data_IF_178349629424
#
_entry.id   IF_178349629424
#
_cell.length_a   1.000
_cell.length_b   1.000
_cell.length_c   1.000
_cell.angle_alpha   90.00
_cell.angle_beta   90.00
_cell.angle_gamma   90.00
#
_symmetry.space_group_name_H-M   'P 1'
#
loop_
_entity.id
_entity.type
_entity.pdbx_description
1 polymer ?
#
# COMPACT_ATOMS: atom_id res chain seq x y z
N UNK A 1 -37.27 -10.57 32.62
CA UNK A 1 -36.74 -9.99 33.33
C UNK A 1 -36.72 -8.46 32.80
N UNK A 2 -37.47 -7.56 33.05
CA UNK A 2 -37.36 -6.34 32.44
C UNK A 2 -36.17 -5.38 32.61
N UNK A 3 -35.97 -4.88 31.09
CA UNK A 3 -34.96 -3.76 31.03
C UNK A 3 -34.99 -2.60 32.25
N UNK A 4 -33.74 -1.99 32.55
CA UNK A 4 -33.47 -0.98 33.25
C UNK A 4 -34.29 -0.19 32.41
N UNK A 5 -34.66 0.98 33.03
CA UNK A 5 -35.77 1.78 32.24
C UNK A 5 -34.33 3.08 32.51
N UNK A 6 -33.53 2.83 31.54
CA UNK A 6 -33.07 4.49 30.91
C UNK A 6 -33.23 5.25 31.58
N UNK A 7 -33.11 5.74 32.87
CA UNK A 7 -32.53 7.31 33.27
C UNK A 7 -33.45 8.47 32.18
N UNK A 8 -32.55 8.49 31.75
CA UNK A 8 -32.11 9.32 30.30
C UNK A 8 -32.99 9.54 28.94
N UNK A 9 -33.56 8.51 28.85
CA UNK A 9 -34.73 8.33 28.25
C UNK A 9 -35.48 9.28 27.63
N UNK A 10 -36.52 9.91 28.71
CA UNK A 10 -37.39 11.04 29.09
C UNK A 10 -36.94 12.11 28.77
N UNK A 11 -35.91 12.58 29.30
CA UNK A 11 -34.52 13.46 28.80
C UNK A 11 -34.39 13.88 27.76
N UNK A 12 -33.89 12.94 27.01
CA UNK A 12 -32.78 12.80 25.47
C UNK A 12 -34.51 12.96 24.24
N UNK A 13 -35.87 12.41 25.25
CA UNK A 13 -37.20 12.74 24.22
C UNK A 13 -37.58 13.98 24.13
N UNK A 14 -37.69 14.88 25.48
CA UNK A 14 -37.27 16.19 25.87
C UNK A 14 -36.60 17.00 24.98
N UNK A 15 -35.15 16.84 24.82
CA UNK A 15 -34.24 17.79 24.22
C UNK A 15 -34.48 17.59 23.10
N UNK A 16 -34.62 16.38 22.32
CA UNK A 16 -35.30 15.73 20.61
C UNK A 16 -36.28 16.98 20.24
N UNK A 17 -37.38 16.84 21.40
CA UNK A 17 -38.72 17.72 21.02
C UNK A 17 -38.08 19.56 21.19
N UNK A 18 -37.39 19.91 22.06
CA UNK A 18 -36.99 21.23 22.05
C UNK A 18 -36.16 21.62 20.92
N UNK A 19 -34.79 20.87 20.23
CA UNK A 19 -34.50 20.83 19.19
C UNK A 19 -35.28 20.77 17.83
N UNK A 20 -36.33 20.72 17.82
CA UNK A 20 -36.71 20.59 16.60
C UNK A 20 -38.06 21.49 16.73
N UNK A 21 -38.29 21.89 17.68
CA UNK A 21 -39.09 23.36 17.98
C UNK A 21 -38.03 24.22 17.53
N UNK A 22 -36.91 24.65 18.39
CA UNK A 22 -35.59 25.48 18.17
C UNK A 22 -35.36 25.35 16.46
N UNK A 23 -34.84 24.28 15.82
CA UNK A 23 -35.21 24.72 14.45
C UNK A 23 -36.14 24.67 13.53
N UNK A 24 -37.61 25.01 14.03
CA UNK A 24 -38.45 25.00 13.67
C UNK A 24 -38.71 26.79 13.62
N UNK A 25 -38.40 26.98 14.50
CA UNK A 25 -38.20 28.67 14.62
C UNK A 25 -37.34 28.88 13.66
N UNK A 26 -36.15 28.49 13.84
CA UNK A 26 -34.63 29.03 13.08
C UNK A 26 -35.08 29.08 11.88
N UNK A 27 -35.57 28.30 11.26
CA UNK A 27 -35.71 28.17 9.86
C UNK A 27 -36.39 29.34 9.25
N UNK A 28 -37.30 29.77 10.38
CA UNK A 28 -37.66 31.17 9.89
C UNK A 28 -37.09 32.79 10.15
N UNK A 29 -36.16 32.86 11.26
CA UNK A 29 -35.37 33.59 11.54
C UNK A 29 -33.81 34.19 11.10
N UNK A 30 -33.51 32.94 10.47
CA UNK A 30 -32.35 33.84 9.42
C UNK A 30 -32.27 34.56 8.33
N UNK A 31 -34.16 35.33 8.38
CA UNK A 31 -34.20 36.09 7.72
C UNK A 31 -33.95 37.27 8.79
N UNK A 32 -33.32 36.89 10.18
CA UNK A 32 -33.00 37.79 10.65
C UNK A 32 -32.74 39.57 10.39
N UNK A 33 -33.66 40.19 10.81
CA UNK A 33 -33.40 41.46 10.90
C UNK A 33 -31.73 42.10 11.31
N UNK A 34 -31.32 42.33 10.62
CA UNK A 34 -29.71 42.82 10.98
C UNK A 34 -29.98 43.98 12.27
N UNK A 35 -30.31 43.70 13.75
CA UNK A 35 -30.30 44.70 14.58
C UNK A 35 -29.30 45.83 14.66
N UNK A 36 -27.95 45.61 14.04
CA UNK A 36 -26.59 46.61 13.36
C UNK A 36 -26.96 46.93 12.38
N UNK A 37 -27.74 46.40 11.47
CA UNK A 37 -27.71 46.85 10.13
C UNK A 37 -26.10 46.38 9.69
N UNK A 38 -25.64 45.47 10.12
CA UNK A 38 -24.08 45.03 9.41
C UNK A 38 -24.49 43.83 8.37
N UNK A 39 -25.02 43.96 7.00
CA UNK A 39 -24.60 43.15 6.22
C UNK A 39 -23.70 41.88 6.12
N UNK A 40 -23.29 41.19 6.31
CA UNK A 40 -22.67 39.72 6.59
C UNK A 40 -22.20 39.68 5.24
N UNK A 41 -20.50 40.31 4.84
CA UNK A 41 -20.27 40.26 3.76
C UNK A 41 -20.33 38.66 2.29
N UNK A 42 -20.28 37.56 3.73
CA UNK A 42 -19.74 36.53 3.26
C UNK A 42 -20.92 35.76 3.00
N UNK A 43 -22.30 36.09 3.45
CA UNK A 43 -23.58 35.59 3.49
C UNK A 43 -24.06 34.88 2.16
N UNK A 44 -23.77 35.60 1.15
CA UNK A 44 -23.64 35.13 -0.36
C UNK A 44 -23.27 34.39 -0.75
N UNK A 45 -21.36 33.78 -0.34
CA UNK A 45 -20.76 33.30 -1.00
C UNK A 45 -20.39 31.75 0.17
N UNK A 46 -21.59 31.67 1.14
CA UNK A 46 -21.63 30.84 2.24
C UNK A 46 -23.02 30.15 2.17
N UNK A 47 -23.80 30.57 1.58
CA UNK A 47 -25.27 30.10 0.71
C UNK A 47 -24.52 29.51 -0.45
N UNK A 48 -24.01 30.06 -1.38
CA UNK A 48 -23.31 29.51 -3.03
C UNK A 48 -22.26 28.13 -2.19
N UNK A 49 -21.87 28.15 -1.20
CA UNK A 49 -21.03 26.77 -0.96
C UNK A 49 -21.99 25.51 0.18
N UNK A 50 -23.09 26.27 0.72
CA UNK A 50 -23.92 25.34 1.14
C UNK A 50 -24.60 24.74 0.38
N UNK A 51 -24.99 25.28 -1.44
CA UNK A 51 -25.69 24.89 -2.54
C UNK A 51 -24.77 23.74 -3.02
N UNK A 52 -23.76 23.95 -3.31
CA UNK A 52 -22.39 23.00 -3.34
C UNK A 52 -22.11 21.91 -3.00
N UNK A 53 -22.22 22.05 -1.24
CA UNK A 53 -21.91 21.03 -0.35
C UNK A 53 -23.20 20.05 -0.49
N UNK A 54 -24.30 20.65 -0.06
CA UNK A 54 -25.60 20.32 -0.26
C UNK A 54 -25.87 19.06 -1.36
N UNK A 55 -25.55 19.37 -2.87
CA UNK A 55 -25.62 18.38 -3.46
C UNK A 55 -24.66 17.45 -4.11
N UNK A 56 -23.63 17.69 -3.02
CA UNK A 56 -22.43 16.70 -3.12
C UNK A 56 -22.58 15.69 -1.62
N UNK A 57 -22.93 16.12 -1.02
CA UNK A 57 -23.43 15.67 0.55
C UNK A 57 -24.44 14.43 0.24
N UNK A 58 -25.47 15.07 -0.34
CA UNK A 58 -26.64 13.83 -1.03
C UNK A 58 -26.34 13.02 -1.08
N UNK A 59 -25.42 12.77 -2.55
CA UNK A 59 -24.87 12.00 -3.81
C UNK A 59 -23.81 10.79 -2.68
N UNK A 60 -23.03 11.64 -1.79
CA UNK A 60 -21.90 10.94 -0.93
C UNK A 60 -22.64 10.07 0.28
N UNK A 61 -24.13 10.11 0.78
CA UNK A 61 -25.03 9.48 1.65
C UNK A 61 -25.49 8.04 1.09
N UNK A 62 -25.61 7.76 -0.27
CA UNK A 62 -26.29 7.44 -0.74
C UNK A 62 -25.62 6.05 -0.80
N UNK A 63 -24.32 6.13 -0.33
CA UNK A 63 -23.17 5.06 -0.63
C UNK A 63 -22.52 4.86 0.37
N UNK A 64 -23.25 5.08 1.52
CA UNK A 64 -22.45 4.60 3.07
C UNK A 64 -23.26 2.98 3.12
N UNK A 65 -22.73 2.19 3.33
CA UNK A 65 -22.89 0.83 3.62
C UNK A 65 -23.16 0.92 5.23
N UNK A 66 -24.48 0.57 5.83
CA UNK A 66 -24.67 0.51 7.26
C UNK A 66 -24.22 0.00 7.75
N UNK A 67 -23.41 -1.48 7.19
CA UNK A 67 -23.24 -2.50 7.94
C UNK A 67 -21.64 -2.98 7.70
N UNK A 68 -20.87 -2.59 7.62
CA UNK A 68 -19.39 -3.23 7.93
C UNK A 68 -19.28 -4.97 8.65
N UNK A 69 -19.01 -6.00 7.74
CA UNK A 69 -19.32 -6.79 8.53
C UNK A 69 -17.97 -7.32 9.34
N UNK A 70 -16.89 -6.38 9.05
CA UNK A 70 -15.70 -6.36 10.40
C UNK A 70 -15.44 -5.27 10.79
N UNK A 71 -16.12 -3.99 10.53
CA UNK A 71 -15.93 -2.85 10.86
C UNK A 71 -15.52 -2.37 10.15
N UNK A 72 -14.72 -0.98 10.36
CA UNK A 72 -14.17 0.51 9.59
C UNK A 72 -13.04 0.54 10.59
N UNK A 73 -11.87 0.93 9.70
CA UNK A 73 -10.83 1.30 10.43
C UNK A 73 -10.88 3.06 10.74
N UNK A 74 -10.12 3.58 11.69
CA UNK A 74 -10.19 5.05 12.18
C UNK A 74 -10.62 6.18 11.25
N UNK A 75 -10.89 5.96 9.68
CA UNK A 75 -10.99 6.71 8.65
C UNK A 75 -12.31 6.66 8.21
N UNK A 76 -13.06 5.47 8.51
CA UNK A 76 -14.21 4.96 7.55
C UNK A 76 -13.99 4.15 7.04
N UNK A 77 -12.88 3.53 6.61
CA UNK A 77 -12.68 2.50 5.33
C UNK A 77 -13.13 1.10 5.57
N UNK A 78 -13.68 0.47 4.85
CA UNK A 78 -13.79 -1.02 5.62
C UNK A 78 -12.57 -2.21 5.33
N UNK A 79 -12.49 -2.62 6.50
CA UNK A 79 -11.07 -3.48 7.07
C UNK A 79 -10.92 -4.52 5.87
N UNK A 80 -11.46 -5.23 5.00
CA UNK A 80 -12.03 -6.60 4.55
C UNK A 80 -11.33 -6.20 3.38
N UNK A 81 -11.70 -4.99 2.76
CA UNK A 81 -11.84 -4.33 1.41
C UNK A 81 -9.79 -3.82 1.21
N UNK A 82 -9.96 -3.43 2.37
CA UNK A 82 -8.56 -2.55 2.35
C UNK A 82 -7.47 -3.89 3.00
N UNK A 83 -7.84 -4.75 3.38
CA UNK A 83 -6.97 -5.86 3.45
C UNK A 83 -6.77 -6.80 2.37
N UNK A 84 -7.77 -6.60 1.30
CA UNK A 84 -8.10 -7.64 0.25
C UNK A 84 -7.07 -7.02 -1.18
N UNK A 85 -7.33 -5.35 -0.93
CA UNK A 85 -6.17 -4.62 -2.17
C UNK A 85 -4.86 -4.65 -1.13
N UNK A 86 -4.63 -4.64 -0.10
CA UNK A 86 -2.97 -4.62 0.47
C UNK A 86 -2.67 -5.81 0.33
N UNK A 87 -3.02 -7.41 0.47
CA UNK A 87 -2.64 -8.68 -0.40
C UNK A 87 -2.45 -8.68 -1.67
N UNK A 88 -3.39 -8.34 -2.84
CA UNK A 88 -3.23 -8.30 -3.74
C UNK A 88 -2.06 -7.33 -4.19
N UNK A 89 -1.48 -5.99 -3.65
CA UNK A 89 -0.56 -5.29 -4.26
C UNK A 89 0.44 -6.11 -3.68
N UNK A 90 0.54 -6.79 -2.18
CA UNK A 90 1.77 -7.03 -1.81
C UNK A 90 2.51 -8.20 -2.30
N UNK A 91 1.08 -9.66 -3.20
CA UNK A 91 1.42 -10.63 -3.82
C UNK A 91 1.92 -10.49 -4.93
N UNK A 92 1.36 -9.11 -5.94
CA UNK A 92 2.10 -8.66 -6.88
C UNK A 92 3.32 -8.30 -7.00
N UNK A 93 3.44 -7.54 -5.86
CA UNK A 93 5.29 -6.91 -6.12
C UNK A 93 6.18 -7.85 -5.65
N UNK A 94 5.54 -8.66 -4.83
CA UNK A 94 6.17 -10.21 -4.24
C UNK A 94 6.45 -11.08 -5.29
N UNK A 95 5.74 -11.24 -6.37
CA UNK A 95 5.93 -11.87 -7.87
C UNK A 95 6.93 -11.49 -8.24
N UNK A 96 6.70 -10.24 -8.55
CA UNK A 96 7.59 -9.69 -10.30
C UNK A 96 9.14 -9.67 -9.56
N UNK A 97 8.68 -9.67 -8.12
CA UNK A 97 10.14 -8.85 -7.48
C UNK A 97 10.89 -10.15 -7.61
N UNK A 98 10.47 -11.31 -7.27
CA UNK A 98 11.24 -12.27 -6.91
C UNK A 98 11.82 -13.09 -8.82
N UNK A 99 10.72 -13.00 -9.48
CA UNK A 99 10.79 -13.43 -11.13
C UNK A 99 11.75 -12.61 -11.58
N UNK A 100 12.18 -11.30 -11.09
CA UNK A 100 13.44 -10.63 -11.92
C UNK A 100 14.25 -11.05 -10.78
N UNK A 101 14.50 -11.10 -9.69
CA UNK A 101 15.56 -11.70 -8.81
C UNK A 101 15.89 -12.90 -9.55
N UNK A 102 15.20 -13.78 -9.93
CA UNK A 102 15.10 -15.18 -10.46
C UNK A 102 15.72 -15.46 -11.15
N UNK A 103 15.59 -14.42 -12.56
CA UNK A 103 15.69 -14.22 -13.96
C UNK A 103 17.82 -13.85 -13.98
N UNK A 104 17.56 -12.51 -12.89
CA UNK A 104 19.14 -11.92 -12.93
C UNK A 104 19.93 -13.55 -12.60
N UNK A 105 19.84 -13.50 -11.22
CA UNK A 105 20.73 -15.01 -10.41
C UNK A 105 20.78 -15.71 -11.28
N UNK A 106 19.67 -16.64 -11.77
CA UNK A 106 20.25 -18.05 -12.57
C UNK A 106 21.10 -17.09 -13.80
N UNK A 107 20.45 -16.42 -14.44
CA UNK A 107 21.53 -15.98 -15.61
C UNK A 107 23.28 -16.11 -14.74
N UNK A 108 23.27 -14.97 -14.39
CA UNK A 108 24.20 -14.58 -13.49
C UNK A 108 25.53 -15.77 -13.07
N UNK A 109 24.21 -16.75 -12.28
CA UNK A 109 24.72 -17.69 -11.58
C UNK A 109 25.39 -18.65 -12.67
N UNK A 110 24.39 -19.01 -13.72
CA UNK A 110 24.67 -20.37 -14.79
C UNK A 110 26.08 -19.90 -15.56
N UNK A 111 26.25 -18.48 -15.64
CA UNK A 111 27.50 -17.77 -16.39
C UNK A 111 28.91 -18.01 -15.56
N UNK A 112 28.80 -17.63 -14.18
CA UNK A 112 29.53 -18.11 -13.56
C UNK A 112 30.40 -19.44 -13.42
N UNK A 113 29.07 -20.38 -13.05
CA UNK A 113 29.04 -21.64 -12.88
C UNK A 113 29.63 -22.59 -14.18
N UNK A 114 29.56 -22.58 -15.48
CA UNK A 114 29.30 -22.67 -16.72
C UNK A 114 30.95 -22.38 -17.07
N UNK A 115 31.12 -21.54 -17.01
CA UNK A 115 32.30 -20.54 -17.39
C UNK A 115 33.95 -21.05 -16.68
N UNK A 116 33.48 -20.88 -14.91
CA UNK A 116 34.41 -20.83 -14.49
C UNK A 116 35.55 -20.30 -14.25
N UNK A 117 36.91 -20.19 -13.66
CA UNK A 117 37.81 -19.51 -13.82
C UNK A 117 37.92 -17.89 -13.92
N UNK A 118 38.22 -17.21 -14.37
CA UNK A 118 38.44 -15.72 -14.60
C UNK A 118 36.85 -14.87 -14.37
N UNK A 119 36.12 -15.48 -14.86
CA UNK A 119 34.64 -15.30 -15.30
C UNK A 119 33.54 -15.48 -13.90
N UNK A 120 34.45 -16.61 -13.22
CA UNK A 120 33.58 -16.71 -11.91
C UNK A 120 34.19 -15.96 -10.58
N UNK A 121 35.70 -15.47 -11.08
CA UNK A 121 36.05 -15.09 -9.83
C UNK A 121 35.23 -13.47 -9.87
N UNK A 122 35.41 -12.70 -11.16
CA UNK A 122 34.61 -11.22 -11.57
C UNK A 122 33.41 -11.50 -10.90
N UNK A 123 32.75 -12.02 -10.95
CA UNK A 123 31.16 -12.36 -10.67
C UNK A 123 30.99 -12.73 -9.34
N UNK A 124 31.86 -13.30 -8.85
CA UNK A 124 31.98 -13.07 -7.09
C UNK A 124 32.85 -12.08 -6.45
N UNK A 125 33.27 -11.24 -7.56
CA UNK A 125 33.91 -9.99 -6.85
C UNK A 125 32.67 -8.87 -6.69
N UNK A 126 31.94 -9.04 -7.83
CA UNK A 126 31.13 -8.37 -8.43
C UNK A 126 29.89 -8.65 -7.03
N UNK A 127 29.28 -10.48 -6.27
CA UNK A 127 28.65 -10.81 -5.53
C UNK A 127 28.67 -10.63 -4.13
N UNK A 128 30.67 -9.92 -3.95
CA UNK A 128 30.88 -9.97 -2.61
C UNK A 128 30.88 -8.20 -2.04
N UNK A 129 30.92 -7.28 -3.36
CA UNK A 129 30.73 -6.06 -2.82
C UNK A 129 29.12 -5.92 -2.31
N UNK A 130 28.00 -6.34 -3.24
CA UNK A 130 26.56 -6.59 -2.68
C UNK A 130 26.50 -7.22 -1.44
N UNK A 131 27.13 -8.34 -0.85
CA UNK A 131 26.46 -8.89 -0.12
C UNK A 131 27.55 -8.30 1.59
N UNK A 132 28.52 -7.33 1.20
CA UNK A 132 29.27 -6.53 2.06
C UNK A 132 28.32 -5.43 2.43
N UNK A 133 27.27 -4.87 2.09
CA UNK A 133 26.67 -4.08 2.50
C UNK A 133 25.12 -4.87 3.31
N UNK A 134 24.97 -4.34 4.14
CA UNK A 134 23.99 -4.99 5.41
C UNK A 134 22.82 -4.59 4.14
N UNK A 135 22.15 -5.69 4.17
CA UNK A 135 20.58 -5.36 3.38
C UNK A 135 20.09 -4.19 3.60
N UNK A 136 19.58 -3.93 4.65
CA UNK A 136 18.56 -2.65 4.71
C UNK A 136 19.29 -1.48 4.21
N UNK A 137 20.84 -1.40 4.43
CA UNK A 137 21.36 0.09 3.77
C UNK A 137 21.51 -0.27 2.75
N UNK A 138 21.47 -1.44 2.01
CA UNK A 138 21.72 -1.73 0.19
C UNK A 138 20.40 -1.28 -0.03
N UNK A 139 19.20 -1.34 -0.01
CA UNK A 139 18.11 -1.15 -0.11
C UNK A 139 17.66 0.64 0.11
N UNK A 140 17.81 0.56 1.23
CA UNK A 140 18.22 2.31 1.34
C UNK A 140 18.53 3.31 0.55
N UNK A 141 19.77 3.36 0.06
CA UNK A 141 20.39 3.69 -0.96
C UNK A 141 20.70 3.47 -2.14
N UNK A 142 19.60 1.93 -2.86
CA UNK A 142 18.87 2.57 -4.00
C UNK A 142 18.21 3.17 -3.98
N UNK A 143 16.91 2.87 -3.03
CA UNK A 143 15.50 3.79 -3.11
C UNK A 143 16.22 5.15 -2.77
N UNK A 144 17.06 5.54 -2.17
CA UNK A 144 17.54 7.34 -2.25
C UNK A 144 18.03 7.43 -3.61
N UNK A 145 18.52 6.64 -4.59
CA UNK A 145 18.88 7.02 -5.91
C UNK A 145 17.80 7.00 -6.78
N UNK A 146 16.48 5.97 -6.23
CA UNK A 146 16.06 5.96 -7.67
C UNK A 146 14.65 6.89 -7.48
N UNK A 147 14.81 7.46 -6.09
CA UNK A 147 13.79 8.83 -5.68
C UNK A 147 12.31 8.69 -6.42
N UNK A 148 11.80 7.97 -7.17
CA UNK A 148 10.71 7.46 -7.76
C UNK A 148 9.71 6.86 -6.50
N UNK A 149 8.13 7.29 -6.41
CA UNK A 149 7.63 6.78 -5.77
C UNK A 149 6.49 5.80 -6.51
N UNK A 150 6.07 4.80 -5.84
CA UNK A 150 5.62 3.91 -6.52
C UNK A 150 5.49 2.09 -6.45
N UNK A 151 4.37 1.33 -7.25
CA UNK A 151 5.26 -0.44 -7.28
C UNK A 151 6.68 -1.02 -7.98
N UNK A 152 6.94 -0.02 -9.16
CA UNK A 152 7.68 -0.28 -10.08
C UNK A 152 9.10 0.60 -9.56
N UNK A 153 8.99 0.90 -8.38
CA UNK A 153 10.22 1.24 -7.64
C UNK A 153 10.72 0.20 -6.58
N UNK A 154 9.46 -0.35 -5.97
CA UNK A 154 9.55 -1.34 -4.82
C UNK A 154 10.44 -2.17 -5.63
N UNK A 155 9.31 -3.45 -6.75
CA UNK A 155 9.81 -3.90 -7.68
C UNK A 155 11.13 -4.01 -8.22
N UNK A 156 11.66 -2.95 -8.55
CA UNK A 156 13.19 -2.92 -9.11
C UNK A 156 14.04 -2.97 -7.89
N UNK A 157 13.77 -2.37 -6.87
CA UNK A 157 14.65 -2.04 -5.49
C UNK A 157 14.69 -3.59 -5.29
N UNK A 158 13.38 -4.60 -4.65
CA UNK A 158 14.02 -5.99 -4.11
C UNK A 158 14.05 -6.62 -5.19
N UNK A 159 14.04 -6.53 -6.90
CA UNK A 159 14.57 -7.63 -7.49
C UNK A 159 16.39 -7.10 -8.05
N UNK A 160 16.11 -6.68 -7.91
CA UNK A 160 17.84 -5.63 -8.07
C UNK A 160 18.69 -6.21 -6.81
N UNK A 161 18.09 -5.82 -5.75
CA UNK A 161 18.99 -6.88 -4.10
C UNK A 161 18.66 -8.57 -4.30
N UNK A 162 17.68 -9.18 -4.28
CA UNK A 162 17.55 -10.67 -4.15
C UNK A 162 18.20 -11.49 -5.30
N UNK A 163 19.07 -11.19 -6.04
CA UNK A 163 19.48 -11.86 -7.29
C UNK A 163 20.63 -12.56 -6.67
N UNK A 164 21.11 -12.05 -5.26
CA UNK A 164 22.10 -12.75 -4.86
C UNK A 164 22.45 -13.98 -4.43
N UNK A 165 21.26 -14.53 -3.79
CA UNK A 165 21.03 -15.78 -3.16
C UNK A 165 20.89 -16.58 -4.21
N UNK A 166 19.67 -16.36 -4.88
CA UNK A 166 19.72 -17.25 -6.12
C UNK A 166 20.80 -17.22 -7.30
N UNK A 167 21.75 -16.45 -7.18
CA UNK A 167 22.86 -16.56 -8.01
C UNK A 167 24.16 -17.54 -7.09
N UNK A 168 23.97 -17.42 -6.29
CA UNK A 168 25.01 -18.71 -4.75
C UNK A 168 24.26 -20.28 -5.52
N UNK A 169 23.05 -20.41 -5.14
CA UNK A 169 22.55 -21.35 -5.38
C UNK A 169 22.91 -21.88 -6.74
N UNK A 170 22.16 -21.19 -8.14
CA UNK A 170 22.39 -21.58 -9.01
C UNK A 170 24.05 -21.88 -9.35
N UNK A 171 24.79 -21.24 -9.03
CA UNK A 171 26.31 -21.35 -9.17
C UNK A 171 26.93 -22.37 -8.63
N UNK A 172 26.34 -22.64 -7.73
CA UNK A 172 26.87 -24.12 -6.88
C UNK A 172 26.29 -25.52 -7.45
N UNK A 173 24.84 -25.28 -8.08
CA UNK A 173 24.35 -26.16 -8.47
C UNK A 173 25.53 -26.60 -10.16
N UNK A 174 25.51 -25.56 -10.85
CA UNK A 174 26.72 -25.76 -11.99
C UNK A 174 27.68 -26.48 -11.42
N UNK A 175 28.59 -25.75 -10.84
CA UNK A 175 29.82 -26.22 -10.48
C UNK A 175 29.50 -27.82 -10.02
N UNK A 176 28.96 -28.56 -9.31
CA UNK A 176 28.70 -29.02 -8.88
C UNK A 176 28.14 -30.82 -10.11
N UNK A 177 27.34 -30.14 -11.04
CA UNK A 177 26.79 -30.49 -12.30
C UNK A 177 28.17 -31.20 -13.45
N UNK A 178 29.07 -29.90 -13.64
CA UNK A 178 30.26 -29.64 -14.81
C UNK A 178 31.10 -30.92 -13.77
N UNK A 179 30.93 -31.40 -12.70
CA UNK A 179 31.93 -32.15 -11.79
C UNK A 179 31.85 -33.40 -12.05
N UNK A 180 30.55 -34.01 -12.64
CA UNK A 180 29.79 -35.23 -12.97
C UNK A 180 30.29 -35.87 -14.02
N UNK A 181 30.64 -37.62 -14.09
CA UNK A 181 30.99 -38.26 -14.76
C UNK A 181 30.57 -38.56 -15.88
N UNK A 182 29.48 -37.80 -16.37
CA UNK A 182 28.70 -37.59 -17.52
C UNK A 182 28.64 -36.66 -18.50
N UNK A 183 29.15 -35.70 -17.86
CA UNK A 183 29.38 -34.12 -18.39
C UNK A 183 30.85 -34.41 -18.78
N UNK A 184 31.84 -34.64 -17.84
CA UNK A 184 32.88 -35.49 -18.25
C UNK A 184 33.23 -35.90 -19.22
N UNK A 185 32.31 -37.28 -19.48
CA UNK A 185 32.45 -38.20 -20.98
C UNK A 185 32.33 -37.40 -22.04
N UNK A 186 30.86 -36.87 -21.94
CA UNK A 186 30.56 -36.01 -22.99
C UNK A 186 31.32 -34.76 -23.70
N UNK A 187 32.00 -34.10 -22.70
CA UNK A 187 33.12 -33.24 -23.17
C UNK A 187 34.38 -33.95 -23.86
N UNK A 188 34.51 -35.31 -22.97
CA UNK A 188 35.88 -36.04 -23.72
C UNK A 188 34.85 -36.92 -25.16
N UNK A 189 33.93 -36.49 -25.63
CA UNK A 189 33.94 -37.07 -26.96
C UNK A 189 33.45 -35.63 -28.13
N UNK A 190 33.49 -35.02 -27.78
CA UNK A 190 33.39 -33.73 -28.11
C UNK A 190 32.10 -33.08 -27.93
#
# INVERSE_FOLDING_TARGET
>A
PENPVDPLKDVIKELNAQIATEQGSNAQSLSAVDYYGIQDPLAEDMQAIDQQLGGHLLDQQSELKTTLPFGADKWGQDIVLKTIKGAETSILVGVISAFVAVVIGTFLGAIAGYFGGWVDDVLNWFYNIFTSIPYLLLVLAIAAVLQQKGILSIVLILGLTGWTGVFRLIRAEYMKHTAREYVLAAKAIG
#
